data_IF_104048205720
#
_entry.id   IF_104048205720
#
_cell.length_a   1.000
_cell.length_b   1.000
_cell.length_c   1.000
_cell.angle_alpha   90.00
_cell.angle_beta   90.00
_cell.angle_gamma   90.00
#
_symmetry.space_group_name_H-M   'P 1'
#
loop_
_entity.id
_entity.type
_entity.pdbx_description
1 polymer ?
#
# COMPACT_ATOMS: atom_id res chain seq x y z
N UNK A 1 15.53 -13.40 5.20
CA UNK A 1 13.78 -13.24 5.43
C UNK A 1 13.01 -14.04 6.70
N UNK A 2 13.55 -15.34 6.68
CA UNK A 2 13.12 -16.23 7.86
C UNK A 2 13.80 -15.15 9.34
N UNK A 3 14.86 -14.75 9.47
CA UNK A 3 15.32 -14.34 10.86
C UNK A 3 14.85 -12.64 11.32
N UNK A 4 14.17 -12.26 9.28
CA UNK A 4 13.55 -11.23 9.96
C UNK A 4 12.04 -11.17 10.42
N UNK A 5 11.60 -12.06 9.99
CA UNK A 5 10.27 -12.11 10.27
C UNK A 5 10.15 -13.19 11.89
N UNK A 6 11.07 -14.06 11.98
CA UNK A 6 11.11 -14.12 13.42
C UNK A 6 10.92 -13.26 14.44
N UNK A 7 11.53 -11.79 14.40
CA UNK A 7 11.50 -10.90 15.29
C UNK A 7 10.40 -10.14 15.05
N UNK A 8 9.50 -10.43 14.02
CA UNK A 8 7.90 -9.42 14.14
C UNK A 8 7.16 -10.39 15.17
N UNK A 9 6.26 -9.83 16.07
CA UNK A 9 5.16 -9.85 16.68
C UNK A 9 4.17 -10.66 16.03
N UNK A 10 3.45 -11.72 16.58
CA UNK A 10 2.11 -12.27 15.88
C UNK A 10 2.24 -12.77 14.93
N UNK A 11 3.50 -12.73 13.88
CA UNK A 11 3.97 -13.55 12.63
C UNK A 11 3.52 -15.12 12.66
N UNK A 12 2.85 -15.47 13.68
CA UNK A 12 2.03 -16.62 13.71
C UNK A 12 0.50 -16.52 13.34
N UNK A 13 -0.02 -15.08 13.53
CA UNK A 13 -1.46 -15.11 13.84
C UNK A 13 -1.55 -14.52 12.02
N UNK A 14 -0.71 -14.44 11.58
CA UNK A 14 -1.15 -13.86 9.79
C UNK A 14 -1.91 -14.70 9.18
N UNK A 15 -3.27 -14.47 8.46
CA UNK A 15 -4.31 -15.23 7.62
C UNK A 15 -4.18 -14.84 6.45
N UNK A 16 -3.85 -13.71 5.80
CA UNK A 16 -3.25 -12.97 4.81
C UNK A 16 -2.62 -12.18 4.53
N UNK A 17 -1.42 -12.46 2.96
CA UNK A 17 -0.25 -11.80 2.75
C UNK A 17 -0.38 -11.01 1.52
N UNK A 18 -0.17 -9.92 1.49
CA UNK A 18 -0.23 -8.83 0.12
C UNK A 18 0.83 -8.34 -0.30
N UNK A 19 1.27 -8.49 -1.58
CA UNK A 19 2.35 -8.74 -2.01
C UNK A 19 2.50 -8.01 -3.19
N UNK A 20 2.93 -6.77 -3.23
CA UNK A 20 2.86 -5.56 -4.85
C UNK A 20 3.56 -6.51 -5.56
N UNK A 21 2.86 -6.78 -6.98
CA UNK A 21 3.10 -7.08 -7.86
C UNK A 21 4.30 -6.34 -9.06
N UNK A 22 5.70 -6.99 -8.82
CA UNK A 22 6.79 -5.88 -9.75
C UNK A 22 6.26 -6.70 -10.84
N UNK A 23 5.47 -5.73 -11.86
CA UNK A 23 6.01 -5.57 -13.34
C UNK A 23 6.82 -5.46 -14.27
N UNK A 24 7.88 -4.33 -13.84
CA UNK A 24 8.97 -3.83 -14.97
C UNK A 24 9.78 -5.34 -15.25
N UNK A 25 10.33 -4.75 -16.34
CA UNK A 25 11.40 -6.11 -16.51
C UNK A 25 12.51 -5.37 -16.12
N UNK A 26 12.60 -4.18 -15.44
CA UNK A 26 14.00 -4.31 -15.35
C UNK A 26 14.01 -4.23 -13.39
N UNK A 27 13.02 -4.94 -12.85
CA UNK A 27 12.84 -5.19 -11.72
C UNK A 27 12.96 -6.52 -11.36
N UNK A 28 14.21 -7.14 -11.76
CA UNK A 28 14.56 -8.27 -11.63
C UNK A 28 15.12 -8.92 -9.90
N UNK A 29 15.71 -8.31 -9.63
CA UNK A 29 16.22 -8.11 -8.04
C UNK A 29 14.53 -7.93 -6.99
N UNK A 30 14.12 -7.21 -7.72
CA UNK A 30 12.80 -6.92 -6.58
C UNK A 30 11.97 -8.10 -7.13
N UNK A 31 11.63 -8.66 -8.17
CA UNK A 31 10.71 -10.02 -8.58
C UNK A 31 11.76 -10.90 -7.48
N UNK A 32 12.76 -11.29 -7.97
CA UNK A 32 13.41 -12.28 -6.83
C UNK A 32 12.80 -12.51 -5.25
N UNK A 33 13.16 -11.24 -4.79
CA UNK A 33 12.38 -10.78 -3.42
C UNK A 33 11.06 -11.48 -3.26
N UNK A 34 10.31 -10.54 -4.29
CA UNK A 34 8.75 -10.89 -4.47
C UNK A 34 8.72 -12.44 -4.12
N UNK A 35 9.15 -13.31 -5.01
CA UNK A 35 9.26 -14.54 -4.85
C UNK A 35 9.56 -15.21 -4.07
N UNK A 36 10.60 -14.52 -3.16
CA UNK A 36 11.73 -15.25 -1.98
C UNK A 36 9.98 -14.93 -0.56
N UNK A 37 9.36 -14.12 -0.07
CA UNK A 37 8.53 -13.26 0.29
C UNK A 37 7.37 -14.64 0.07
N UNK A 38 6.75 -14.90 -0.66
CA UNK A 38 5.90 -15.54 -1.44
C UNK A 38 5.85 -16.96 -0.69
N UNK A 39 7.46 -17.57 -0.93
CA UNK A 39 8.01 -18.74 -1.02
C UNK A 39 7.27 -19.11 0.79
N UNK A 40 8.62 -18.15 1.38
CA UNK A 40 8.74 -18.19 2.78
C UNK A 40 7.21 -18.24 3.77
N UNK A 41 6.28 -17.67 3.21
CA UNK A 41 4.76 -17.67 3.62
C UNK A 41 3.99 -18.79 3.01
N UNK A 42 4.44 -19.58 1.69
CA UNK A 42 4.06 -21.20 1.68
C UNK A 42 4.24 -22.07 2.15
N UNK A 43 5.47 -22.49 2.47
CA UNK A 43 6.21 -23.35 3.32
C UNK A 43 5.83 -22.93 5.02
N UNK A 44 5.26 -21.41 5.31
CA UNK A 44 4.98 -21.39 6.75
C UNK A 44 3.53 -22.28 7.35
N UNK A 45 2.81 -21.88 6.33
CA UNK A 45 1.33 -22.62 6.98
C UNK A 45 0.58 -22.69 5.74
N UNK A 46 -0.80 -23.92 5.51
CA UNK A 46 -1.11 -23.97 4.11
C UNK A 46 -2.40 -23.23 4.28
N UNK A 47 -2.57 -22.66 5.32
CA UNK A 47 -3.85 -21.76 5.74
C UNK A 47 -3.85 -19.80 5.19
N UNK A 48 -2.54 -19.57 4.96
CA UNK A 48 -1.85 -18.39 4.16
C UNK A 48 -2.42 -18.13 3.22
N UNK A 49 -3.52 -17.05 2.88
CA UNK A 49 -3.94 -16.48 1.45
C UNK A 49 -2.65 -15.32 1.57
N UNK A 50 -2.08 -15.60 0.17
CA UNK A 50 -1.42 -15.02 -0.79
C UNK A 50 -1.40 -14.25 -1.95
N UNK A 51 -2.02 -12.53 -1.88
CA UNK A 51 -2.37 -12.00 -2.74
C UNK A 51 -1.23 -11.47 -3.71
N UNK A 52 -1.29 -11.48 -5.17
CA UNK A 52 -0.45 -9.80 -5.60
C UNK A 52 -1.13 -9.50 -5.61
N UNK A 53 -1.02 -8.11 -5.45
CA UNK A 53 -1.88 -6.33 -5.75
C UNK A 53 -1.10 -5.52 -5.96
N UNK A 54 -1.57 -5.20 -7.14
CA UNK A 54 -1.11 -3.51 -8.11
C UNK A 54 -0.70 -2.70 -7.10
N UNK A 55 0.68 -1.91 -7.41
CA UNK A 55 0.55 -0.39 -6.91
C UNK A 55 -0.57 0.39 -7.17
N UNK A 56 -1.08 0.04 -8.53
CA UNK A 56 -2.27 1.54 -9.04
C UNK A 56 -3.14 1.59 -7.87
N UNK A 57 -3.34 0.36 -7.32
CA UNK A 57 -4.69 0.40 -6.34
C UNK A 57 -5.07 1.29 -5.46
N UNK A 58 -3.68 1.52 -5.04
CA UNK A 58 -3.72 2.01 -3.69
C UNK A 58 -4.40 3.11 -3.56
N UNK A 59 -3.86 4.34 -4.12
CA UNK A 59 -4.75 5.51 -4.96
C UNK A 59 -6.31 5.79 -5.57
N UNK A 60 -6.46 4.35 -6.51
CA UNK A 60 -7.80 4.64 -6.89
C UNK A 60 -9.02 4.45 -6.36
N UNK A 61 -8.65 4.07 -4.81
CA UNK A 61 -9.83 3.73 -3.68
C UNK A 61 -10.31 5.27 -3.43
N UNK A 62 -9.82 6.55 -3.46
CA UNK A 62 -9.96 7.65 -3.12
C UNK A 62 -10.56 8.58 -3.77
N UNK A 63 -10.84 8.02 -5.41
CA UNK A 63 -11.38 8.72 -6.63
C UNK A 63 -12.63 9.00 -6.47
N UNK A 64 -13.51 8.86 -5.51
CA UNK A 64 -14.96 8.90 -5.21
C UNK A 64 -15.06 9.98 -4.25
N UNK A 65 -13.81 9.73 -3.32
CA UNK A 65 -14.26 10.46 -2.42
C UNK A 65 -14.18 12.07 -2.07
N UNK A 66 -15.30 13.09 -2.26
CA UNK A 66 -16.12 14.12 -2.33
C UNK A 66 -15.10 14.81 -0.97
N UNK A 67 -13.87 16.01 -1.35
CA UNK A 67 -13.77 16.54 -0.47
C UNK A 67 -12.15 17.00 -0.02
N UNK A 68 -11.39 15.93 -1.05
CA UNK A 68 -9.80 15.63 -0.49
C UNK A 68 -9.20 15.56 -2.16
N UNK A 69 -9.42 17.04 -2.76
CA UNK A 69 -8.52 17.06 -4.02
C UNK A 69 -7.13 16.92 -4.23
N UNK A 70 -6.53 16.00 -4.34
CA UNK A 70 -5.36 15.98 -4.60
C UNK A 70 -5.69 16.08 -6.29
N UNK A 71 -4.56 17.40 -6.71
CA UNK A 71 -4.63 18.13 -8.27
C UNK A 71 -5.08 17.15 -9.33
N UNK A 72 -5.84 17.50 -10.42
CA UNK A 72 -6.29 16.75 -11.55
C UNK A 72 -5.18 16.28 -12.09
N UNK A 73 -4.96 14.34 -12.45
CA UNK A 73 -3.89 13.91 -13.55
C UNK A 73 -4.59 13.93 -14.48
N UNK A 74 -4.33 14.96 -15.01
CA UNK A 74 -3.98 14.89 -16.50
C UNK A 74 -3.53 13.61 -16.89
N UNK A 75 -4.21 12.72 -17.63
CA UNK A 75 -3.75 11.26 -18.14
C UNK A 75 -3.01 11.75 -19.85
N UNK A 76 -2.26 12.92 -19.85
CA UNK A 76 -1.82 13.08 -21.09
C UNK A 76 -0.56 11.94 -21.23
N UNK A 77 -0.24 10.64 -21.84
CA UNK A 77 0.10 10.31 -22.66
C UNK A 77 0.92 10.30 -23.68
N UNK A 78 2.02 11.25 -23.62
CA UNK A 78 3.21 11.37 -25.05
C UNK A 78 4.30 11.31 -24.08
N UNK A 79 4.45 10.51 -25.22
CA UNK A 79 6.00 9.43 -25.71
C UNK A 79 7.13 10.82 -25.83
N UNK A 80 8.01 10.99 -25.15
CA UNK A 80 9.16 11.51 -25.13
C UNK A 80 9.66 12.24 -24.30
N UNK A 81 11.04 11.47 -23.79
CA UNK A 81 12.42 11.62 -23.44
C UNK A 81 12.55 10.79 -21.85
N UNK A 82 13.47 10.09 -21.85
CA UNK A 82 14.47 9.52 -20.94
C UNK A 82 14.79 9.76 -19.96
N UNK A 83 15.39 11.43 -19.34
CA UNK A 83 15.92 11.63 -18.69
C UNK A 83 15.46 12.90 -17.98
N UNK A 84 14.08 12.90 -18.12
CA UNK A 84 13.16 13.55 -16.68
C UNK A 84 12.69 12.65 -15.65
N UNK A 85 12.90 13.00 -14.62
CA UNK A 85 12.16 12.09 -13.60
C UNK A 85 10.94 12.80 -13.32
N UNK A 86 9.92 12.01 -13.73
CA UNK A 86 8.57 12.00 -13.68
C UNK A 86 7.65 12.99 -12.63
N UNK A 87 7.40 14.18 -13.05
CA UNK A 87 6.96 14.62 -11.93
C UNK A 87 5.79 14.30 -10.89
N UNK A 88 4.85 13.40 -12.03
CA UNK A 88 3.64 13.08 -11.42
C UNK A 88 4.15 11.71 -10.39
N UNK A 89 5.23 10.87 -10.97
CA UNK A 89 6.26 10.18 -9.60
C UNK A 89 5.97 10.69 -8.06
N UNK A 90 6.59 11.95 -8.10
CA UNK A 90 6.75 12.74 -6.64
C UNK A 90 5.26 13.13 -6.42
N UNK A 91 4.50 13.72 -6.91
CA UNK A 91 3.45 13.96 -6.55
C UNK A 91 2.06 12.43 -5.91
N UNK A 92 2.38 11.49 -6.93
CA UNK A 92 1.82 10.35 -6.11
C UNK A 92 2.59 9.76 -4.58
N UNK A 93 3.73 9.89 -4.52
CA UNK A 93 4.03 9.54 -3.14
C UNK A 93 3.41 10.41 -1.97
N UNK A 94 3.52 11.97 -2.16
CA UNK A 94 3.22 12.87 -1.44
C UNK A 94 1.52 12.54 -0.91
N UNK A 95 0.61 11.98 -1.96
CA UNK A 95 -0.59 11.84 -2.23
C UNK A 95 -0.40 10.52 -1.10
N UNK A 96 0.39 9.57 -1.39
CA UNK A 96 -0.11 8.67 -0.28
C UNK A 96 0.32 8.75 1.09
N UNK A 97 0.95 9.50 0.91
CA UNK A 97 1.39 9.63 2.76
C UNK A 97 0.53 10.66 2.79
N UNK A 98 0.22 11.88 2.36
CA UNK A 98 -1.08 12.66 2.56
C UNK A 98 -2.58 11.73 3.59
N UNK A 99 -2.86 10.89 2.44
CA UNK A 99 -4.11 9.84 2.59
C UNK A 99 -4.15 9.36 4.16
N UNK A 100 -2.62 8.45 4.09
CA UNK A 100 -2.27 7.99 5.31
C UNK A 100 -2.19 8.59 6.50
N UNK A 101 -1.38 9.71 6.69
CA UNK A 101 -1.70 10.69 7.68
C UNK A 101 -3.13 11.00 8.05
N UNK A 102 -3.75 11.50 7.22
CA UNK A 102 -4.99 11.72 6.92
C UNK A 102 -5.82 10.88 7.71
N UNK A 103 -6.03 9.33 7.28
CA UNK A 103 -6.94 8.27 7.93
C UNK A 103 -6.02 8.22 9.20
N UNK A 104 -5.05 7.99 9.64
CA UNK A 104 -4.36 7.91 10.77
C UNK A 104 -4.99 8.51 11.81
N UNK A 105 -4.66 9.89 11.28
CA UNK A 105 -5.18 11.57 12.27
C UNK A 105 -6.65 10.99 12.93
N UNK A 106 -7.64 10.32 11.73
CA UNK A 106 -9.05 10.81 11.66
C UNK A 106 -9.40 9.24 12.38
N UNK A 107 -8.82 8.27 12.40
CA UNK A 107 -9.66 6.96 13.16
C UNK A 107 -8.88 6.90 14.29
N UNK A 108 -9.03 6.59 15.77
CA UNK A 108 -8.19 6.35 16.71
C UNK A 108 -8.06 5.09 16.65
N UNK A 109 -8.29 3.95 16.47
CA UNK A 109 -7.68 2.61 16.09
C UNK A 109 -6.50 2.71 15.49
N UNK A 110 -6.28 4.06 14.33
CA UNK A 110 -5.10 3.84 13.60
C UNK A 110 -3.96 5.34 14.28
N UNK A 111 -4.79 5.91 15.01
CA UNK A 111 -3.91 7.40 15.57
C UNK A 111 -2.95 7.01 16.12
N UNK A 112 -2.50 5.61 17.21
CA UNK A 112 -1.44 4.70 17.59
C UNK A 112 -0.70 4.59 16.93
N UNK A 113 -1.01 4.66 15.55
CA UNK A 113 0.84 4.25 14.47
C UNK A 113 1.02 5.26 13.77
N UNK A 114 0.38 6.71 14.09
CA UNK A 114 1.22 7.60 13.27
C UNK A 114 2.41 8.33 13.48
N UNK A 115 3.23 7.34 14.62
CA UNK A 115 4.63 7.26 15.22
C UNK A 115 5.60 6.85 13.78
N UNK A 116 4.83 5.86 13.39
CA UNK A 116 5.36 5.39 12.43
C UNK A 116 5.61 6.02 10.99
N UNK A 117 4.89 7.15 10.70
CA UNK A 117 5.41 8.22 9.56
C UNK A 117 6.27 9.07 9.67
N UNK A 118 7.02 8.93 11.02
CA UNK A 118 8.29 9.36 11.72
C UNK A 118 9.79 8.63 10.97
N UNK A 119 9.71 8.19 9.41
CA UNK A 119 10.43 7.49 9.08
C UNK A 119 11.17 8.23 7.99
N UNK A 120 12.52 8.23 7.38
CA UNK A 120 12.81 8.52 5.99
C UNK A 120 12.06 7.51 4.80
N UNK A 121 11.52 6.23 5.07
CA UNK A 121 10.93 5.36 4.55
C UNK A 121 9.30 5.57 4.31
N UNK A 122 8.77 6.46 4.97
CA UNK A 122 6.94 6.64 4.86
C UNK A 122 6.48 6.42 3.88
N UNK A 123 7.04 6.81 2.55
CA UNK A 123 6.23 6.62 1.68
C UNK A 123 6.62 5.05 1.24
N UNK A 124 7.11 4.16 1.43
CA UNK A 124 7.15 2.76 1.39
C UNK A 124 6.08 2.09 2.32
N UNK A 125 6.21 2.87 3.52
CA UNK A 125 4.96 2.69 4.59
C UNK A 125 3.49 3.06 4.17
N UNK A 126 3.55 4.20 3.87
CA UNK A 126 2.17 4.85 3.35
C UNK A 126 1.96 3.56 2.02
N UNK A 127 2.29 3.25 1.12
CA UNK A 127 1.91 2.40 0.11
C UNK A 127 1.52 1.19 0.86
N UNK A 128 2.31 0.25 1.39
CA UNK A 128 1.94 -0.79 2.09
C UNK A 128 0.46 -0.87 2.98
N UNK A 129 0.40 0.78 3.72
CA UNK A 129 -0.69 0.48 4.20
C UNK A 129 -2.61 0.80 4.08
N UNK A 130 -1.93 1.57 2.29
CA UNK A 130 -3.12 1.65 1.38
C UNK A 130 -3.32 0.61 0.54
N UNK A 131 -2.86 -0.56 0.28
CA UNK A 131 -2.75 -1.67 -0.45
C UNK A 131 -3.74 -2.39 0.76
N UNK A 132 -3.54 -2.42 2.08
CA UNK A 132 -3.80 -3.56 2.59
C UNK A 132 -5.71 -2.51 3.06
N UNK A 133 -5.68 -1.77 3.33
CA UNK A 133 -6.88 -0.50 3.31
C UNK A 133 -7.43 -0.86 1.70
N UNK A 134 -7.20 -1.14 0.64
CA UNK A 134 -8.02 -1.08 -1.08
C UNK A 134 -8.10 -2.68 -0.73
N UNK A 135 -7.70 -4.27 0.18
CA UNK A 135 -7.86 -4.82 0.09
C UNK A 135 -9.17 -5.36 0.98
N UNK A 136 -9.36 -4.57 1.90
CA UNK A 136 -10.37 -4.71 2.89
C UNK A 136 -11.23 -3.87 2.24
N UNK A 137 -10.93 -3.25 1.83
CA UNK A 137 -12.40 -2.41 1.16
C UNK A 137 -12.94 -3.06 -0.10
N UNK A 138 -12.16 -4.47 -1.18
CA UNK A 138 -12.22 -5.07 -2.17
C UNK A 138 -12.73 -5.94 -1.80
N UNK A 139 -12.91 -6.85 -0.26
CA UNK A 139 -13.69 -7.88 0.42
C UNK A 139 -14.87 -7.05 1.31
N UNK A 140 -15.20 -5.93 1.55
CA UNK A 140 -16.26 -5.83 2.07
C UNK A 140 -15.96 -5.79 3.59
N UNK A 141 -14.78 -5.12 3.92
CA UNK A 141 -14.54 -5.50 5.23
C UNK A 141 -14.58 -3.90 5.97
N UNK A 142 -14.13 -3.38 5.18
CA UNK A 142 -14.11 -1.63 5.99
C UNK A 142 -15.15 -0.75 4.86
N UNK A 143 -15.71 0.19 4.90
CA UNK A 143 -16.17 1.05 3.96
C UNK A 143 -15.60 2.39 4.61
N UNK A 144 -15.19 3.68 3.47
CA UNK A 144 -14.79 4.72 3.96
C UNK A 144 -16.18 5.85 4.36
N UNK A 145 -16.42 6.32 4.96
CA UNK A 145 -17.13 7.80 5.04
C UNK A 145 -16.82 8.83 4.03
N UNK A 146 -17.10 9.83 3.51
CA UNK A 146 -16.64 11.01 2.24
C UNK A 146 -15.63 11.80 3.59
N UNK A 147 -15.26 11.50 4.95
CA UNK A 147 -14.19 12.40 5.30
C UNK A 147 -13.11 11.20 5.84
N UNK A 148 -13.22 10.55 5.29
CA UNK A 148 -11.81 9.33 4.97
C UNK A 148 -11.97 8.58 7.03
N UNK A 149 -12.98 8.60 7.68
CA UNK A 149 -13.10 7.55 8.61
C UNK A 149 -13.42 6.19 7.95
N UNK A 150 -12.93 5.56 8.78
CA UNK A 150 -13.31 3.59 8.42
C UNK A 150 -14.26 3.38 9.37
N UNK A 151 -15.47 2.43 8.73
CA UNK A 151 -16.22 1.49 9.39
C UNK A 151 -15.86 0.55 9.21
N UNK A 152 -15.97 -0.74 9.96
CA UNK A 152 -16.75 -1.85 9.84
C UNK A 152 -17.49 -2.55 9.20
N UNK A 153 -17.96 -3.42 7.96
CA UNK A 153 -18.89 -4.18 7.91
C UNK A 153 -19.67 -5.00 8.73
#
# INVERSE_FOLDING_TARGET
IKQLFNQLPDIDTITHVLIENQISPIANRMKTIQGMLAQYFIMKGDDIHIDFVSSSHKLRQFKDIRGIVPAPIENTITDVDKNVKNPNYKSHKNDGILYTNQILCKNNDFNKWSYAMNTPKKDDLADAFLQGLWYFKQHNIILYSDDLNIKLV
#
